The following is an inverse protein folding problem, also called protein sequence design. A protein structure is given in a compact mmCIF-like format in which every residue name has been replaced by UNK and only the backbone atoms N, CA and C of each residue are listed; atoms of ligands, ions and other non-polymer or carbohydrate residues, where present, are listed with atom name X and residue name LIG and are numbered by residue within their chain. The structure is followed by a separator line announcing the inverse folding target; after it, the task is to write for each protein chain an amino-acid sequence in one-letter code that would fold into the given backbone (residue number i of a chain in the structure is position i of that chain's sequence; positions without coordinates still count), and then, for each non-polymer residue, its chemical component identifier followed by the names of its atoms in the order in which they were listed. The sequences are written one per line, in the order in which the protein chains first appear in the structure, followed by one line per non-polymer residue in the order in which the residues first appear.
data_IF_192445529524
#
_entry.id   IF_192445529524
#
_cell.length_a   1.000
_cell.length_b   1.000
_cell.length_c   1.000
_cell.angle_alpha   90.00
_cell.angle_beta   90.00
_cell.angle_gamma   90.00
#
_symmetry.space_group_name_H-M   'P 1'
#
loop_
_entity.id
_entity.type
_entity.pdbx_description
1 polymer ?
#
# COMPACT_ATOMS: atom_id res chain seq x y z
N UNK A 1 -3.42 23.69 -44.34
CA UNK A 1 -2.56 22.48 -43.56
C UNK A 1 -2.89 22.83 -42.19
N UNK A 2 -3.45 22.16 -41.56
CA UNK A 2 -3.99 22.16 -39.98
C UNK A 2 -4.39 21.31 -39.81
N UNK A 3 -3.33 20.87 -38.41
CA UNK A 3 -3.78 20.79 -36.87
C UNK A 3 -2.50 20.39 -36.15
N UNK A 4 -2.09 20.87 -34.99
CA UNK A 4 -1.10 20.66 -33.73
C UNK A 4 -2.58 20.63 -33.18
N UNK A 5 -2.59 19.21 -32.31
CA UNK A 5 -3.61 18.94 -31.40
C UNK A 5 -2.52 19.40 -29.70
N UNK A 6 -3.51 20.80 -29.30
CA UNK A 6 -2.84 21.29 -28.53
C UNK A 6 -3.60 20.66 -27.42
N UNK A 7 -3.25 20.42 -25.90
CA UNK A 7 -4.48 20.01 -24.66
C UNK A 7 -5.38 20.93 -24.69
N UNK A 8 -7.16 20.22 -24.53
CA UNK A 8 -7.88 20.98 -24.01
C UNK A 8 -7.52 21.51 -22.32
N UNK A 9 -7.45 22.86 -22.83
CA UNK A 9 -7.49 23.54 -21.44
C UNK A 9 -9.03 23.46 -20.58
N UNK A 10 -9.30 23.09 -19.44
CA UNK A 10 -10.16 23.00 -18.53
C UNK A 10 -10.37 24.15 -18.14
N UNK A 11 -11.27 24.75 -18.31
CA UNK A 11 -11.86 26.20 -17.79
C UNK A 11 -11.96 26.71 -16.04
N UNK A 12 -11.44 26.91 -15.28
CA UNK A 12 -11.64 27.58 -13.97
C UNK A 12 -12.17 28.76 -14.24
N UNK A 13 -13.24 28.90 -13.91
CA UNK A 13 -14.09 30.72 -13.26
C UNK A 13 -13.00 31.13 -12.53
N UNK A 14 -12.35 31.83 -12.63
CA UNK A 14 -11.70 32.90 -11.30
C UNK A 14 -12.99 33.93 -10.67
N UNK A 15 -13.13 33.59 -8.94
CA UNK A 15 -14.21 34.39 -8.66
C UNK A 15 -13.10 34.90 -7.77
N UNK A 16 -12.76 36.46 -7.87
CA UNK A 16 -12.10 37.15 -7.09
C UNK A 16 -12.91 37.47 -5.51
N UNK A 17 -12.46 37.69 -4.45
CA UNK A 17 -13.32 38.39 -3.59
C UNK A 17 -12.07 38.26 -2.37
N UNK A 18 -11.37 39.76 -2.31
CA UNK A 18 -10.35 40.34 -1.64
C UNK A 18 -11.08 40.68 -0.08
N UNK A 19 -10.11 40.26 0.68
CA UNK A 19 -9.66 41.65 1.98
C UNK A 19 -10.60 40.56 3.53
N UNK A 20 -9.34 40.78 4.83
CA UNK A 20 -9.78 40.46 6.12
C UNK A 20 -8.46 40.11 6.55
N UNK A 21 -7.49 40.36 6.46
CA UNK A 21 -6.51 40.34 7.73
C UNK A 21 -6.95 40.44 9.20
N UNK A 22 -6.20 39.33 9.86
CA UNK A 22 -5.98 39.39 11.43
C UNK A 22 -4.65 38.37 11.57
N UNK A 23 -4.21 39.02 12.38
CA UNK A 23 -2.84 39.06 12.88
C UNK A 23 -3.47 37.48 14.41
N UNK A 24 -3.02 36.03 14.03
CA UNK A 24 -2.91 35.41 15.40
C UNK A 24 -1.41 34.62 15.17
N UNK A 25 -0.58 35.28 15.69
CA UNK A 25 0.64 34.78 15.93
C UNK A 25 0.41 34.36 17.59
N UNK A 26 0.15 32.64 17.42
CA UNK A 26 0.27 31.79 18.53
C UNK A 26 0.39 30.43 18.42
N UNK A 27 -0.11 29.80 16.87
CA UNK A 27 -0.06 28.58 16.44
C UNK A 27 1.94 28.34 16.04
N UNK A 28 3.11 28.51 15.99
CA UNK A 28 4.04 28.38 15.24
C UNK A 28 4.80 27.87 16.20
N UNK A 29 4.77 28.18 17.25
CA UNK A 29 6.20 27.04 18.56
C UNK A 29 5.45 25.74 18.88
N UNK A 30 4.36 25.75 18.80
CA UNK A 30 3.68 24.35 18.93
C UNK A 30 3.71 23.16 17.92
N UNK A 31 3.76 23.97 16.31
CA UNK A 31 3.68 23.42 15.25
C UNK A 31 4.98 22.75 14.86
N UNK A 32 6.34 23.77 15.31
CA UNK A 32 7.58 23.21 15.02
C UNK A 32 8.08 22.82 16.13
N UNK A 33 7.84 22.43 17.47
CA UNK A 33 8.10 21.48 18.44
C UNK A 33 7.90 20.00 18.41
N UNK A 34 6.23 20.12 18.05
CA UNK A 34 5.90 18.13 17.54
C UNK A 34 6.77 18.22 16.03
N UNK A 35 6.49 19.09 15.22
CA UNK A 35 7.95 18.32 13.78
C UNK A 35 9.12 17.93 14.10
N UNK A 36 9.24 18.89 15.24
CA UNK A 36 10.68 18.55 15.80
C UNK A 36 10.65 17.03 16.28
N UNK A 37 9.66 16.76 17.31
CA UNK A 37 9.88 15.67 17.77
C UNK A 37 9.45 14.30 17.32
N UNK A 38 8.76 14.65 16.18
CA UNK A 38 8.17 13.43 15.54
C UNK A 38 9.34 13.12 14.52
N UNK A 39 10.44 13.67 13.98
CA UNK A 39 11.65 13.80 13.11
C UNK A 39 12.40 13.18 14.09
N UNK A 40 12.84 13.29 15.20
CA UNK A 40 13.43 12.46 16.39
C UNK A 40 13.03 11.13 16.30
N UNK A 41 11.81 10.76 16.43
CA UNK A 41 11.38 9.34 16.32
C UNK A 41 11.88 8.38 14.78
N UNK A 42 12.77 7.27 15.42
CA UNK A 42 12.79 6.11 14.46
C UNK A 42 11.80 6.36 13.65
N UNK A 43 11.94 5.45 12.50
CA UNK A 43 10.99 5.61 11.30
C UNK A 43 10.04 4.71 11.37
N UNK A 44 9.89 3.39 12.00
CA UNK A 44 8.90 2.53 12.82
C UNK A 44 8.27 3.58 13.61
N UNK A 45 8.07 4.53 14.31
CA UNK A 45 8.05 4.86 15.07
C UNK A 45 6.59 6.55 14.80
N UNK A 46 7.87 6.68 13.75
CA UNK A 46 7.21 7.72 13.09
C UNK A 46 5.82 7.46 11.75
N UNK A 47 6.09 6.28 11.34
CA UNK A 47 5.03 5.62 10.70
C UNK A 47 3.80 4.98 12.04
N UNK A 48 4.06 4.48 12.76
CA UNK A 48 2.89 4.32 13.95
C UNK A 48 2.27 5.61 14.34
N UNK A 49 2.72 6.66 14.33
CA UNK A 49 2.47 7.79 14.64
C UNK A 49 1.17 8.44 13.66
N UNK A 50 1.75 8.55 12.44
CA UNK A 50 1.00 9.00 11.50
C UNK A 50 -0.38 7.58 11.46
N UNK A 51 -0.12 6.33 11.55
CA UNK A 51 -1.36 5.37 11.64
C UNK A 51 -2.29 5.98 12.65
N UNK A 52 -1.67 5.65 14.12
CA UNK A 52 -2.71 6.07 14.88
C UNK A 52 -3.59 7.51 15.02
N UNK A 53 -2.75 8.58 14.59
CA UNK A 53 -3.92 9.69 14.12
C UNK A 53 -4.86 9.15 12.90
N UNK A 54 -4.38 8.45 11.78
CA UNK A 54 -5.38 8.10 10.72
C UNK A 54 -6.50 6.97 11.21
N UNK A 55 -6.29 6.50 12.26
CA UNK A 55 -6.95 5.41 12.86
C UNK A 55 -8.10 5.50 13.57
N UNK A 56 -7.71 7.17 14.44
CA UNK A 56 -8.66 7.35 15.22
C UNK A 56 -9.96 7.44 15.58
N UNK A 57 -10.82 6.62 16.02
CA UNK A 57 -12.17 7.10 16.10
C UNK A 57 -12.72 6.70 14.53
N UNK A 58 -11.84 5.87 13.82
CA UNK A 58 -12.60 5.30 12.23
C UNK A 58 -12.64 4.25 11.92
N UNK A 59 -13.34 3.50 11.26
CA UNK A 59 -13.39 2.27 11.26
C UNK A 59 -11.99 1.56 10.12
N UNK A 60 -11.68 0.87 9.69
CA UNK A 60 -11.09 0.38 8.94
C UNK A 60 -11.20 1.47 7.38
N UNK A 61 -10.39 1.81 6.84
CA UNK A 61 -9.79 2.56 5.85
C UNK A 61 -8.79 2.36 4.83
N UNK A 62 -8.02 2.64 3.92
CA UNK A 62 -7.53 2.71 2.80
C UNK A 62 -5.98 3.05 2.60
N UNK A 63 -5.72 3.96 4.14
CA UNK A 63 -4.63 4.55 4.64
C UNK A 63 -3.91 5.75 3.53
N UNK A 64 -4.71 5.81 2.68
CA UNK A 64 -4.53 7.23 1.74
C UNK A 64 -3.83 8.31 2.48
N UNK A 65 -4.14 8.85 3.27
CA UNK A 65 -3.84 10.21 4.35
C UNK A 65 -2.52 9.88 4.65
N UNK A 66 -1.96 8.59 4.94
CA UNK A 66 -0.69 7.94 5.78
C UNK A 66 0.15 7.68 4.59
N UNK A 67 -0.77 6.94 3.71
CA UNK A 67 0.57 6.20 2.46
C UNK A 67 1.24 7.73 1.32
N UNK A 68 0.31 8.62 1.27
CA UNK A 68 0.64 10.06 0.52
C UNK A 68 1.31 10.81 1.40
N UNK A 69 1.32 10.87 2.44
CA UNK A 69 1.94 12.04 3.59
C UNK A 69 3.44 11.95 3.10
N UNK A 70 4.05 13.00 2.99
CA UNK A 70 4.94 13.41 2.72
C UNK A 70 6.24 12.10 3.58
N UNK A 71 5.68 12.03 5.04
CA UNK A 71 6.70 11.37 6.41
C UNK A 71 6.67 10.25 5.76
N UNK A 72 5.18 9.61 5.89
CA UNK A 72 5.07 8.28 5.75
C UNK A 72 5.45 7.84 4.65
N UNK A 73 5.30 8.69 3.10
CA UNK A 73 5.66 7.83 1.69
C UNK A 73 7.03 7.45 1.82
N UNK A 74 8.03 8.31 2.75
CA UNK A 74 9.60 8.62 2.55
C UNK A 74 9.90 7.14 4.00
N UNK A 75 8.91 6.80 4.90
CA UNK A 75 9.66 5.83 5.03
C UNK A 75 8.55 4.21 4.93
N UNK A 76 7.52 3.81 4.51
CA UNK A 76 6.52 3.07 4.38
C UNK A 76 7.32 1.60 3.34
N UNK A 77 8.11 2.17 2.67
CA UNK A 77 8.76 1.24 1.53
C UNK A 77 10.05 0.31 2.30
N UNK A 78 10.86 1.45 2.86
CA UNK A 78 11.96 1.06 3.78
C UNK A 78 11.31 -0.12 4.52
N UNK A 79 10.55 -0.25 5.29
CA UNK A 79 9.97 -0.72 6.30
C UNK A 79 9.34 -1.79 5.72
N UNK A 80 8.61 -1.31 4.55
CA UNK A 80 7.84 -2.97 4.08
C UNK A 80 9.02 -3.75 3.48
N UNK A 81 10.01 -3.20 3.05
CA UNK A 81 11.04 -4.50 2.91
C UNK A 81 12.00 -4.64 3.86
N UNK A 82 11.78 -4.15 5.24
CA UNK A 82 12.78 -4.72 6.30
C UNK A 82 11.70 -6.00 6.86
N UNK A 83 10.52 -5.69 6.68
CA UNK A 83 9.06 -6.53 7.26
C UNK A 83 9.23 -8.12 6.53
N UNK A 84 9.76 -7.94 5.34
CA UNK A 84 9.81 -8.97 4.19
C UNK A 84 11.54 -9.75 4.49
N UNK A 85 12.51 -9.05 5.10
CA UNK A 85 13.76 -9.52 4.98
C UNK A 85 13.54 -10.04 7.01
N UNK A 86 12.98 -9.36 7.65
CA UNK A 86 12.46 -10.03 9.15
C UNK A 86 11.76 -11.86 9.00
N UNK A 87 11.21 -11.44 7.84
CA UNK A 87 10.93 -12.88 7.41
C UNK A 87 11.38 -13.87 6.63
N UNK A 88 12.70 -13.73 6.18
CA UNK A 88 13.54 -14.09 5.31
C UNK A 88 13.55 -14.00 3.71
N UNK A 89 12.76 -13.11 3.40
CA UNK A 89 13.00 -12.36 1.65
C UNK A 89 13.78 -11.90 1.90
N UNK A 90 14.63 -11.42 1.28
CA UNK A 90 15.65 -10.74 0.37
C UNK A 90 14.98 -10.38 -0.76
N UNK A 91 15.41 -8.99 -1.01
CA UNK A 91 14.73 -8.78 -2.38
C UNK A 91 15.27 -9.25 -3.63
N UNK A 92 16.52 -9.89 -3.61
CA UNK A 92 16.71 -11.02 -4.78
C UNK A 92 16.03 -12.22 -4.74
N UNK A 93 15.23 -12.46 -3.61
CA UNK A 93 14.22 -13.82 -3.58
C UNK A 93 12.89 -13.30 -4.56
N UNK A 94 12.53 -12.75 -4.77
CA UNK A 94 11.45 -12.10 -5.64
C UNK A 94 11.61 -10.81 -7.06
N UNK A 95 11.06 -11.23 -7.79
CA UNK A 95 11.77 -10.13 -9.08
C UNK A 95 10.37 -9.19 -9.16
N UNK A 96 9.59 -8.89 -8.60
CA UNK A 96 8.24 -7.57 -8.57
C UNK A 96 7.77 -7.59 -7.33
N UNK A 97 6.93 -6.53 -7.18
CA UNK A 97 5.52 -6.20 -5.88
C UNK A 97 4.96 -5.93 -6.42
N UNK A 98 3.27 -6.11 -6.48
CA UNK A 98 2.37 -6.05 -7.25
C UNK A 98 1.29 -5.49 -5.79
N UNK A 99 0.65 -4.58 -6.56
CA UNK A 99 -0.78 -4.13 -5.77
C UNK A 99 -2.02 -4.77 -6.18
N UNK A 100 -2.48 -5.75 -4.55
CA UNK A 100 -3.61 -5.86 -4.76
C UNK A 100 -5.22 -5.14 -5.43
N UNK A 101 -4.51 -3.81 -4.43
CA UNK A 101 -5.88 -3.10 -4.65
C UNK A 101 -5.20 -1.57 -5.03
N UNK A 102 -6.48 -0.56 -5.72
CA UNK A 102 -5.87 0.67 -5.76
C UNK A 102 -5.26 1.45 -4.58
N UNK A 103 -5.45 1.21 -3.53
CA UNK A 103 -5.80 1.78 -2.16
C UNK A 103 -4.10 0.81 -1.79
N UNK A 104 -2.92 0.22 -1.94
CA UNK A 104 -1.85 -0.89 -2.08
C UNK A 104 -0.89 0.22 -3.02
N UNK A 105 -1.14 0.88 -4.42
CA UNK A 105 -0.58 1.14 -5.23
C UNK A 105 0.95 2.60 -4.93
N UNK A 106 0.47 2.78 -3.60
CA UNK A 106 1.25 3.89 -2.99
C UNK A 106 2.36 3.40 -2.27
N UNK A 107 2.00 1.66 -1.91
CA UNK A 107 3.06 1.04 -1.39
C UNK A 107 4.41 0.40 -2.26
N UNK A 108 3.52 -0.06 -3.17
CA UNK A 108 4.61 -0.36 -4.45
C UNK A 108 5.56 0.54 -4.85
N UNK A 109 5.49 1.74 -5.20
CA UNK A 109 5.69 3.07 -5.50
C UNK A 109 6.78 3.40 -3.87
N UNK A 110 6.47 3.88 -3.04
CA UNK A 110 7.53 3.59 -2.21
C UNK A 110 8.59 2.53 -2.04
N UNK A 111 8.22 1.01 -1.90
CA UNK A 111 9.20 0.14 -2.30
C UNK A 111 9.86 -0.33 -3.29
N UNK A 112 9.80 0.10 -4.64
CA UNK A 112 10.19 0.26 -5.88
C UNK A 112 11.69 1.51 -5.34
N UNK A 113 11.41 2.48 -4.86
CA UNK A 113 12.18 3.83 -4.43
C UNK A 113 13.10 3.45 -3.15
N UNK A 114 12.68 2.50 -2.38
CA UNK A 114 13.79 1.92 -1.40
C UNK A 114 14.27 0.97 -1.62
N UNK A 115 13.77 -0.18 -2.66
CA UNK A 115 14.83 -0.77 -3.16
C UNK A 115 16.07 0.21 -3.73
N UNK A 116 15.88 0.91 -4.77
CA UNK A 116 16.95 1.73 -5.77
C UNK A 116 17.32 2.22 -4.70
N UNK A 117 17.22 2.81 -3.18
CA UNK A 117 18.01 3.57 -2.50
C UNK A 117 19.09 2.55 -1.66
N UNK A 118 18.70 1.33 -1.91
CA UNK A 118 19.60 0.10 -1.11
C UNK A 118 20.47 -0.32 -2.53
N UNK A 119 20.44 -0.04 -3.60
CA UNK A 119 21.00 -0.11 -4.87
C UNK A 119 20.79 -1.57 -5.23
N UNK A 120 19.12 -1.90 -4.84
CA UNK A 120 18.61 -3.23 -5.33
C UNK A 120 17.73 -2.77 -6.36
N UNK A 121 17.39 -3.73 -7.72
CA UNK A 121 16.75 -3.49 -8.69
C UNK A 121 15.20 -4.30 -8.33
N UNK A 122 13.73 -3.12 -8.26
CA UNK A 122 12.72 -4.15 -8.03
C UNK A 122 11.67 -3.31 -8.98
N UNK A 123 11.32 -4.38 -9.60
CA UNK A 123 9.97 -4.08 -10.24
C UNK A 123 8.45 -3.82 -9.62
N UNK A 124 7.96 -3.14 -10.14
CA UNK A 124 6.13 -2.70 -9.39
C UNK A 124 5.30 -2.95 -10.66
N UNK A 125 4.22 -3.90 -9.97
CA UNK A 125 2.40 -3.81 -11.25
C UNK A 125 1.49 -3.63 -10.46
N UNK A 126 0.50 -3.42 -10.65
CA UNK A 126 -1.37 -3.59 -10.49
C UNK A 126 -1.21 -4.69 -10.99
N UNK A 127 -2.42 -5.04 -9.79
CA UNK A 127 -3.65 -6.08 -10.85
C UNK A 127 -4.98 -5.30 -10.63
N UNK A 128 -5.89 -5.56 -12.01
CA UNK A 128 -6.93 -4.82 -12.13
C UNK A 128 -7.33 -5.45 -13.41
N UNK A 129 -8.69 -5.68 -13.48
CA UNK A 129 -9.95 -6.38 -13.84
C UNK A 129 -9.47 -5.81 -15.43
N UNK A 130 -8.76 -4.36 -15.77
CA UNK A 130 -9.28 -3.58 -17.17
C UNK A 130 -8.00 -4.27 -17.92
N UNK A 131 -8.23 -4.85 -19.17
CA UNK A 131 -7.10 -5.44 -19.40
C UNK A 131 -6.11 -4.31 -20.15
N UNK A 132 -4.55 -4.39 -19.87
CA UNK A 132 -4.22 -5.66 -19.12
C UNK A 132 -4.31 -5.83 -17.87
N UNK A 133 -4.49 -6.78 -17.55
CA UNK A 133 -4.89 -6.76 -16.05
C UNK A 133 -3.61 -6.60 -15.07
N UNK A 134 -2.51 -6.95 -15.63
CA UNK A 134 -1.17 -6.52 -15.01
C UNK A 134 -0.80 -5.49 -15.28
N UNK A 135 -0.63 -4.13 -14.91
CA UNK A 135 -0.38 -3.17 -15.32
C UNK A 135 1.03 -2.26 -14.56
N UNK A 136 2.05 -2.73 -15.66
CA UNK A 136 3.19 -2.64 -15.08
C UNK A 136 4.40 -3.36 -16.16
N UNK A 137 5.93 -3.60 -15.75
CA UNK A 137 6.56 -4.45 -16.52
C UNK A 137 5.95 -6.08 -16.42
N UNK A 138 6.03 -6.97 -17.67
CA UNK A 138 5.69 -8.15 -17.55
C UNK A 138 6.40 -9.06 -16.00
N UNK A 139 5.19 -9.96 -15.17
CA UNK A 139 5.57 -10.31 -14.44
C UNK A 139 5.60 -12.21 -15.30
N UNK A 140 5.84 -12.29 -16.23
CA UNK A 140 5.60 -13.90 -16.88
C UNK A 140 6.77 -14.57 -16.18
N UNK A 141 6.33 -15.53 -16.04
CA UNK A 141 7.49 -16.68 -15.25
C UNK A 141 8.06 -16.31 -13.89
N UNK A 142 7.98 -14.98 -13.14
CA UNK A 142 8.25 -14.41 -11.84
C UNK A 142 8.04 -14.94 -10.88
N UNK A 143 8.73 -14.47 -10.07
CA UNK A 143 8.67 -14.37 -8.46
C UNK A 143 7.96 -13.23 -7.63
N UNK A 144 6.84 -13.25 -7.44
CA UNK A 144 6.46 -11.95 -6.69
C UNK A 144 5.26 -12.07 -5.27
N UNK A 145 5.76 -10.72 -4.72
CA UNK A 145 5.19 -10.46 -3.59
C UNK A 145 4.13 -9.51 -3.84
N UNK A 146 2.45 -10.11 -3.13
CA UNK A 146 1.47 -9.12 -3.44
C UNK A 146 1.37 -8.28 -2.01
N UNK A 147 0.71 -7.28 -2.18
CA UNK A 147 0.77 -5.78 -1.30
C UNK A 147 -0.71 -5.28 -1.26
N UNK A 148 -1.13 -5.08 0.18
CA UNK A 148 -2.73 -4.51 0.30
C UNK A 148 -1.81 -3.46 1.50
N UNK A 149 -2.88 -2.32 1.72
CA UNK A 149 -2.68 -1.64 2.50
C UNK A 149 -3.26 -1.95 4.20
N UNK A 150 -4.56 -2.53 4.20
CA UNK A 150 -4.55 -3.30 5.22
C UNK A 150 -5.79 -4.69 5.12
N UNK A 151 -4.93 -5.69 5.70
CA UNK A 151 -5.98 -7.07 5.32
C UNK A 151 -6.20 -7.23 6.85
N UNK A 152 -7.87 -7.30 7.44
CA UNK A 152 -8.19 -7.72 8.98
C UNK A 152 -9.42 -8.32 8.34
N UNK A 153 -10.03 -9.71 9.14
CA UNK A 153 -10.96 -10.46 9.53
C UNK A 153 -12.26 -9.48 9.01
N UNK A 154 -12.57 -8.16 9.55
CA UNK A 154 -12.86 -7.39 9.37
C UNK A 154 -13.38 -7.06 8.07
N UNK A 155 -12.25 -6.59 6.74
CA UNK A 155 -12.36 -6.22 5.87
C UNK A 155 -13.28 -6.85 4.63
N UNK A 156 -14.54 -7.21 5.19
CA UNK A 156 -15.65 -6.81 4.44
C UNK A 156 -15.97 -6.10 3.06
N UNK A 157 -15.34 -5.18 3.20
CA UNK A 157 -15.57 -3.92 2.12
C UNK A 157 -14.53 -3.60 1.76
N UNK A 158 -14.16 -4.02 0.53
CA UNK A 158 -13.09 -2.93 -0.18
C UNK A 158 -13.20 -3.48 -1.89
N UNK A 159 -13.88 -2.57 -2.45
CA UNK A 159 -13.93 -1.55 -3.73
C UNK A 159 -12.82 -2.17 -4.90
N UNK A 160 -12.23 -3.06 -4.65
CA UNK A 160 -11.82 -3.71 -5.84
C UNK A 160 -12.17 -5.39 -5.60
N UNK A 161 -13.04 -5.94 -6.81
CA UNK A 161 -13.50 -6.69 -7.14
C UNK A 161 -12.42 -8.11 -7.06
N UNK A 162 -11.51 -7.54 -7.03
CA UNK A 162 -10.51 -8.78 -7.31
C UNK A 162 -9.90 -9.21 -6.12
N UNK A 163 -10.61 -8.47 -4.43
CA UNK A 163 -10.03 -9.36 -3.86
C UNK A 163 -11.13 -9.25 -2.75
N UNK A 164 -11.84 -10.39 -1.88
CA UNK A 164 -13.02 -10.55 -1.22
C UNK A 164 -12.68 -11.58 -0.01
N UNK A 165 -12.58 -11.01 1.64
CA UNK A 165 -12.64 -11.79 2.52
C UNK A 165 -13.31 -12.27 2.95
N UNK A 166 -13.84 -13.54 2.52
CA UNK A 166 -14.88 -14.47 3.04
C UNK A 166 -15.18 -15.44 4.33
N UNK A 167 -13.81 -15.71 4.50
CA UNK A 167 -13.92 -16.13 6.15
C UNK A 167 -12.67 -16.17 6.98
N UNK A 168 -12.87 -14.95 7.40
CA UNK A 168 -11.43 -14.76 8.56
C UNK A 168 -10.40 -14.30 8.08
N UNK A 169 -9.38 -15.10 7.28
CA UNK A 169 -8.61 -15.33 6.20
C UNK A 169 -8.54 -16.10 5.06
N UNK A 170 -9.68 -16.13 4.63
CA UNK A 170 -9.71 -16.55 2.97
C UNK A 170 -9.92 -15.29 2.10
N UNK A 171 -8.51 -15.15 1.45
CA UNK A 171 -9.25 -14.37 0.37
C UNK A 171 -9.15 -14.74 -1.22
N UNK A 172 -10.31 -14.34 -1.51
CA UNK A 172 -10.68 -14.56 -2.75
C UNK A 172 -10.05 -13.55 -3.75
N UNK A 173 -8.83 -14.18 -4.11
CA UNK A 173 -8.23 -13.12 -5.45
C UNK A 173 -8.70 -13.93 -6.31
N UNK A 174 -8.46 -12.91 -7.44
CA UNK A 174 -9.07 -13.51 -8.76
C UNK A 174 -6.56 -13.69 -9.04
N UNK A 175 -6.51 -15.07 -8.76
CA UNK A 175 -5.26 -15.61 -8.96
C UNK A 175 -5.08 -16.05 -10.23
N UNK A 176 -6.04 -16.28 -11.42
CA UNK A 176 -5.76 -16.89 -12.37
C UNK A 176 -5.25 -15.68 -13.39
N UNK A 177 -5.43 -14.48 -12.76
CA UNK A 177 -4.16 -13.02 -13.33
C UNK A 177 -3.19 -13.47 -13.35
N UNK A 178 -2.81 -13.85 -11.97
CA UNK A 178 -1.04 -14.36 -12.18
C UNK A 178 -0.77 -15.88 -12.43
N UNK A 179 -1.36 -16.72 -12.37
CA UNK A 179 -1.32 -17.89 -13.47
C UNK A 179 -1.39 -18.04 -14.18
N UNK A 180 -2.08 -17.27 -15.23
CA UNK A 180 -2.27 -17.16 -16.69
C UNK A 180 -0.62 -16.33 -16.80
N UNK A 181 -0.43 -15.53 -16.23
CA UNK A 181 1.26 -14.89 -16.65
C UNK A 181 2.32 -15.94 -16.12
N UNK A 182 2.00 -17.29 -15.36
CA UNK A 182 2.79 -18.13 -15.07
C UNK A 182 3.72 -17.39 -13.69
N UNK A 183 3.37 -16.59 -13.09
CA UNK A 183 3.96 -16.06 -12.20
C UNK A 183 3.81 -17.11 -10.99
N UNK A 184 4.72 -16.49 -9.87
CA UNK A 184 4.82 -17.75 -8.59
C UNK A 184 4.53 -16.44 -7.68
N UNK A 185 3.30 -16.44 -6.73
CA UNK A 185 3.37 -15.90 -5.63
C UNK A 185 3.76 -16.18 -4.09
N UNK A 186 4.95 -15.50 -3.62
CA UNK A 186 5.45 -16.06 -2.67
C UNK A 186 5.40 -15.44 -1.41
N UNK A 187 4.79 -14.82 -1.09
CA UNK A 187 3.85 -13.93 0.32
C UNK A 187 3.23 -13.15 -0.08
N UNK A 188 1.88 -12.67 0.76
CA UNK A 188 1.06 -11.16 0.54
C UNK A 188 1.98 -10.46 2.08
N UNK A 189 2.47 -9.48 1.38
CA UNK A 189 2.28 -8.71 2.45
C UNK A 189 1.10 -7.19 3.02
N UNK A 190 1.11 -6.65 4.26
CA UNK A 190 0.45 -5.21 4.47
C UNK A 190 1.00 -4.30 5.48
N UNK A 191 0.61 -3.42 5.32
CA UNK A 191 1.04 -2.13 6.45
C UNK A 191 0.07 -2.33 7.61
N UNK A 192 -0.82 -2.97 7.46
CA UNK A 192 -1.55 -3.08 8.73
C UNK A 192 -2.06 -4.49 8.47
N UNK A 193 -1.81 -5.38 9.19
CA UNK A 193 -2.32 -6.45 9.18
C UNK A 193 -3.46 -6.96 10.67
N UNK A 194 -4.99 -7.49 10.84
CA UNK A 194 -5.65 -7.57 11.78
C UNK A 194 -5.73 -8.35 12.17
N UNK A 195 -5.23 -9.28 12.26
CA UNK A 195 -5.22 -10.99 13.18
C UNK A 195 -3.78 -10.71 13.98
N UNK A 196 -4.42 -10.64 14.90
CA UNK A 196 -3.07 -11.24 15.88
C UNK A 196 -2.78 -12.52 15.94
N UNK A 197 -2.22 -13.08 14.28
CA UNK A 197 -2.01 -14.15 14.20
C UNK A 197 -0.48 -14.65 14.94
N UNK A 198 -0.36 -15.82 15.58
CA UNK A 198 0.95 -16.21 15.86
C UNK A 198 1.72 -17.01 14.57
N UNK A 199 0.92 -17.02 13.65
CA UNK A 199 1.62 -18.30 12.14
C UNK A 199 0.73 -17.39 11.30
N UNK A 200 0.95 -15.82 10.74
CA UNK A 200 0.49 -15.30 9.92
C UNK A 200 0.16 -16.40 8.16
N UNK A 201 -0.93 -16.52 8.10
CA UNK A 201 -0.76 -17.02 6.74
C UNK A 201 -2.25 -16.91 6.08
N UNK A 202 -2.28 -16.35 4.70
CA UNK A 202 -3.58 -16.24 3.81
C UNK A 202 -3.91 -17.43 3.29
N UNK A 203 -5.19 -17.87 3.32
CA UNK A 203 -5.94 -18.96 2.51
C UNK A 203 -6.04 -17.54 1.11
N UNK A 204 -6.02 -18.42 -0.17
CA UNK A 204 -6.16 -17.77 -1.28
C UNK A 204 -7.11 -19.02 -1.83
N UNK A 205 -8.22 -18.28 -2.47
CA UNK A 205 -9.21 -18.91 -2.82
C UNK A 205 -9.16 -18.75 -4.73
N UNK A 206 -8.91 -19.66 -5.48
CA UNK A 206 -9.19 -19.38 -6.97
C UNK A 206 -10.80 -19.79 -7.26
N UNK A 207 -11.14 -18.18 -7.28
CA UNK A 207 -12.95 -18.04 -7.59
C UNK A 207 -13.60 -19.18 -9.06
N UNK A 208 -12.79 -19.51 -9.78
CA UNK A 208 -12.89 -20.06 -10.92
C UNK A 208 -13.18 -21.66 -10.72
N UNK A 209 -11.87 -22.32 -10.10
CA UNK A 209 -11.64 -23.57 -10.02
C UNK A 209 -11.94 -24.22 -8.27
N UNK A 210 -12.02 -23.31 -7.09
CA UNK A 210 -12.22 -23.80 -5.94
C UNK A 210 -10.86 -23.54 -5.20
N UNK A 211 -9.91 -24.15 -5.78
CA UNK A 211 -8.66 -24.46 -5.59
C UNK A 211 -8.14 -23.23 -4.53
N UNK A 212 -7.10 -23.76 -3.79
CA UNK A 212 -6.49 -23.05 -2.50
C UNK A 212 -5.33 -23.05 -2.77
N UNK A 213 -4.43 -22.19 -2.01
CA UNK A 213 -3.00 -22.00 -1.97
C UNK A 213 -3.15 -21.43 -0.56
N UNK A 214 -2.50 -22.03 0.40
CA UNK A 214 -1.79 -21.28 1.63
C UNK A 214 -0.53 -20.50 1.51
N UNK A 215 -0.65 -18.67 1.81
CA UNK A 215 0.36 -18.32 1.37
C UNK A 215 0.66 -17.63 2.82
N UNK A 216 1.94 -17.42 2.98
CA UNK A 216 2.95 -16.70 4.26
C UNK A 216 2.62 -14.84 3.97
N UNK A 217 1.61 -14.27 5.31
CA UNK A 217 1.14 -13.26 5.62
C UNK A 217 1.90 -12.16 6.34
N UNK A 218 2.81 -11.21 5.80
CA UNK A 218 3.46 -10.26 6.16
C UNK A 218 3.04 -9.19 6.97
N UNK A 219 3.37 -9.20 7.76
CA UNK A 219 2.21 -7.99 8.49
C UNK A 219 4.06 -6.77 9.34
N UNK A 220 3.85 -4.90 8.48
CA UNK A 220 4.56 -4.27 8.95
C UNK A 220 4.03 -4.04 10.68
N UNK A 221 2.73 -3.60 10.86
CA UNK A 221 2.22 -3.57 12.34
C UNK A 221 0.76 -4.83 12.38
N UNK A 222 0.75 -4.63 13.43
CA UNK A 222 -0.38 -5.45 13.81
C UNK A 222 -1.51 -4.16 14.68
N UNK A 223 -2.75 -4.86 14.01
CA UNK A 223 -3.55 -3.69 14.06
C UNK A 223 -3.78 -3.24 15.88
N UNK A 224 -3.65 -4.17 16.65
CA UNK A 224 -3.27 -4.09 18.01
C UNK A 224 -2.43 -2.96 18.38
N UNK A 225 -1.17 -3.29 17.90
CA UNK A 225 -0.40 -2.10 18.02
C UNK A 225 -0.69 -0.56 17.84
N UNK A 226 -1.45 -0.23 17.07
CA UNK A 226 -2.19 0.82 16.53
C UNK A 226 -3.58 1.65 17.32
N UNK A 227 -4.00 0.73 18.19
CA UNK A 227 -5.44 0.44 18.43
C UNK A 227 -5.60 0.76 20.28
#
# INVERSE_FOLDING_TARGET
MSEQSVFRKTGAKSSSANTGSQSGAVNGTATVQSASEFTMLDPRNQLASLLRQELAGKPFCELSAVTLDHRGAGVVGHLLLDALEEQGYSVDDFDAVGALTAAAVPLVCAMIQAAASRGEDLDGFIMDFVYPSIKGPSIAGKRVILLDSWLSEKSYVQTSSLVTLRNGNELSLDFSVVEHEGATVLAVASLIGGVDMTSPHITVVNPVNGEKHDLPFIEVFKESELR
#
